data_IF_414200399103
#
_entry.id   IF_414200399103
#
_cell.length_a   1.000
_cell.length_b   1.000
_cell.length_c   1.000
_cell.angle_alpha   90.00
_cell.angle_beta   90.00
_cell.angle_gamma   90.00
#
_symmetry.space_group_name_H-M   'P 1'
#
loop_
_entity.id
_entity.type
_entity.pdbx_description
1 polymer ?
#
# COMPACT_ATOMS: atom_id res chain seq x y z
N UNK A 1 -1.46 5.50 -0.03
CA UNK A 1 -0.13 4.63 -0.10
C UNK A 1 0.69 3.57 -1.17
N UNK A 2 -0.19 2.87 -1.79
CA UNK A 2 0.61 2.02 -3.00
C UNK A 2 1.04 3.10 -4.33
N UNK A 3 0.63 4.28 -4.38
CA UNK A 3 1.93 4.99 -5.02
C UNK A 3 2.49 5.44 -4.56
N UNK A 4 2.70 5.93 -3.48
CA UNK A 4 3.67 5.95 -2.47
C UNK A 4 4.89 4.99 -2.61
N UNK A 5 4.82 3.90 -2.97
CA UNK A 5 5.57 2.60 -3.16
C UNK A 5 5.83 2.60 -4.53
N UNK A 6 5.18 3.45 -5.77
CA UNK A 6 5.37 3.09 -7.29
C UNK A 6 4.59 2.09 -7.68
N UNK A 7 3.44 1.34 -6.32
CA UNK A 7 2.36 0.54 -7.09
C UNK A 7 1.22 1.49 -7.63
N UNK A 8 0.98 0.52 -8.52
CA UNK A 8 -0.22 1.05 -9.36
C UNK A 8 -1.64 -0.37 -8.99
N UNK A 9 -2.16 0.19 -7.83
CA UNK A 9 -3.32 -1.12 -7.44
C UNK A 9 -3.78 -1.43 -8.37
N UNK A 10 -4.38 -0.04 -9.47
CA UNK A 10 -5.51 -0.61 -9.96
C UNK A 10 -4.98 -0.97 -11.05
N UNK A 11 -3.90 -0.94 -11.73
CA UNK A 11 -3.21 -2.23 -13.04
C UNK A 11 -3.30 -3.64 -12.38
N UNK A 12 -2.76 -3.10 -11.26
CA UNK A 12 -2.25 -5.21 -10.31
C UNK A 12 -4.07 -5.72 -9.93
N UNK A 13 -4.95 -4.96 -9.51
CA UNK A 13 -6.49 -5.73 -9.92
C UNK A 13 -7.09 -6.06 -11.03
N UNK A 14 -6.76 -5.30 -12.26
CA UNK A 14 -7.19 -5.47 -14.14
C UNK A 14 -5.96 -6.75 -14.01
N UNK A 15 -4.96 -6.64 -13.83
CA UNK A 15 -3.82 -7.72 -14.12
C UNK A 15 -3.82 -9.22 -13.48
N UNK A 16 -5.35 -9.29 -12.60
CA UNK A 16 -5.50 -10.32 -11.55
C UNK A 16 -4.20 -10.23 -10.24
N UNK A 17 -3.10 -9.58 -10.00
CA UNK A 17 -2.33 -9.54 -8.75
C UNK A 17 -2.75 -9.12 -7.76
N UNK A 18 -4.06 -8.31 -7.82
CA UNK A 18 -4.75 -7.88 -6.51
C UNK A 18 -6.54 -8.17 -6.59
N UNK A 19 -6.94 -9.32 -6.01
CA UNK A 19 -8.11 -9.52 -6.10
C UNK A 19 -8.95 -9.08 -5.01
N UNK A 20 -10.19 -8.55 -5.82
CA UNK A 20 -11.03 -7.50 -5.41
C UNK A 20 -11.66 -7.99 -3.61
N UNK A 21 -11.88 -8.89 -3.37
CA UNK A 21 -11.65 -9.12 -1.80
C UNK A 21 -10.57 -8.95 -0.90
N UNK A 22 -9.25 -9.15 -1.52
CA UNK A 22 -8.13 -8.55 -1.21
C UNK A 22 -8.01 -7.19 -0.79
N UNK A 23 -8.96 -6.18 -2.11
CA UNK A 23 -8.72 -4.65 -1.83
C UNK A 23 -9.62 -4.42 -0.39
N UNK A 24 -10.66 -4.81 -0.39
CA UNK A 24 -12.02 -4.37 0.50
C UNK A 24 -11.16 -4.86 2.07
N UNK A 25 -10.66 -5.82 2.23
CA UNK A 25 -9.75 -6.92 2.85
C UNK A 25 -8.77 -5.53 3.35
N UNK A 26 -7.77 -5.08 2.47
CA UNK A 26 -6.48 -3.74 3.00
C UNK A 26 -7.49 -2.86 2.98
N UNK A 27 -8.73 -2.05 2.46
CA UNK A 27 -9.04 -1.26 2.92
C UNK A 27 -9.34 -1.55 4.56
N UNK A 28 -10.06 -2.66 5.24
CA UNK A 28 -10.66 -2.70 6.63
C UNK A 28 -9.11 -2.87 7.47
N UNK A 29 -7.95 -3.43 7.02
CA UNK A 29 -7.18 -3.61 7.73
C UNK A 29 -6.45 -1.60 8.14
N UNK A 30 -6.40 -0.91 6.74
CA UNK A 30 -5.84 0.36 6.94
C UNK A 30 -6.82 0.93 7.97
N UNK A 31 -8.12 0.90 7.80
CA UNK A 31 -8.86 2.14 8.53
C UNK A 31 -8.79 1.58 10.03
N UNK A 32 -8.75 0.42 10.87
CA UNK A 32 -8.36 -0.11 12.03
C UNK A 32 -6.75 0.02 12.24
N UNK A 33 -6.13 0.65 11.34
CA UNK A 33 -4.69 1.04 12.12
C UNK A 33 -4.57 1.97 13.31
N UNK A 34 -3.85 1.87 13.83
CA UNK A 34 -3.95 2.71 15.30
C UNK A 34 -3.07 4.27 15.21
N UNK A 35 -2.21 4.24 13.37
CA UNK A 35 -1.49 5.39 13.52
C UNK A 35 -1.89 6.19 11.94
N UNK A 36 -2.62 6.58 11.38
CA UNK A 36 -3.40 6.94 10.42
C UNK A 36 -2.65 8.24 10.07
N UNK A 37 -2.82 9.15 11.17
CA UNK A 37 -1.94 10.70 10.97
C UNK A 37 -0.30 10.54 10.28
N UNK A 38 0.48 9.35 11.28
CA UNK A 38 1.63 9.36 10.16
C UNK A 38 1.83 8.83 8.91
N UNK A 39 0.56 7.53 8.34
CA UNK A 39 0.50 7.40 7.62
C UNK A 39 0.58 8.74 6.32
N UNK A 40 -0.75 9.82 7.00
CA UNK A 40 -0.71 11.08 6.07
C UNK A 40 0.70 11.81 5.89
N UNK A 41 1.10 11.74 6.61
CA UNK A 41 2.40 12.89 7.42
C UNK A 41 3.77 12.50 6.38
N UNK A 42 3.56 10.80 6.40
CA UNK A 42 4.57 10.65 5.16
C UNK A 42 4.22 10.66 3.76
N UNK A 43 3.13 10.89 3.35
CA UNK A 43 2.66 10.37 2.16
C UNK A 43 2.44 12.62 1.78
N UNK A 44 2.76 13.23 2.72
CA UNK A 44 2.90 14.54 2.46
C UNK A 44 4.25 15.19 2.33
N UNK A 45 4.95 14.23 2.48
CA UNK A 45 6.44 14.40 1.84
C UNK A 45 6.17 13.69 0.53
N UNK A 46 6.57 14.55 -0.64
CA UNK A 46 7.12 14.03 -1.69
C UNK A 46 8.49 13.92 -1.48
N UNK A 47 8.94 12.66 -1.66
CA UNK A 47 10.06 11.92 -1.72
C UNK A 47 9.96 11.71 -3.24
N UNK A 48 11.34 12.04 -3.95
CA UNK A 48 11.55 11.13 -5.38
C UNK A 48 12.02 9.89 -4.92
N UNK A 49 12.18 9.14 -4.01
CA UNK A 49 12.40 8.03 -3.70
C UNK A 49 11.35 7.28 -3.23
N UNK A 50 11.25 5.97 -3.94
CA UNK A 50 9.70 5.15 -2.97
C UNK A 50 10.09 4.86 -1.80
N UNK A 51 9.72 5.42 -0.74
CA UNK A 51 9.84 5.19 0.63
C UNK A 51 8.94 3.39 0.68
N UNK A 52 10.16 2.34 1.53
CA UNK A 52 9.12 0.80 1.67
C UNK A 52 7.93 0.82 2.09
N UNK A 53 6.88 0.23 2.61
CA UNK A 53 5.93 0.70 3.78
C UNK A 53 6.37 0.37 4.92
N UNK A 54 5.62 1.45 5.95
CA UNK A 54 6.46 1.49 7.35
C UNK A 54 6.13 0.37 8.20
N UNK A 55 6.87 0.06 9.30
CA UNK A 55 6.60 -1.12 10.33
C UNK A 55 5.32 -1.14 10.60
N UNK A 56 4.87 0.02 11.21
CA UNK A 56 3.17 -0.09 11.22
C UNK A 56 2.29 -0.10 10.62
N UNK A 57 2.56 -0.53 9.24
CA UNK A 57 1.67 -0.46 7.71
C UNK A 57 0.82 -1.88 8.56
N UNK A 58 -0.56 -1.78 8.26
CA UNK A 58 -1.45 -3.03 8.53
C UNK A 58 -1.45 -3.93 7.07
N UNK A 59 -1.02 -3.55 5.91
CA UNK A 59 -0.63 -3.99 4.64
C UNK A 59 0.68 -3.87 4.68
N UNK A 60 1.38 -4.27 5.49
CA UNK A 60 2.83 -3.96 4.85
C UNK A 60 3.23 -5.44 3.90
N UNK A 61 2.90 -6.87 4.56
CA UNK A 61 3.10 -7.95 3.51
C UNK A 61 2.06 -7.71 2.46
N UNK A 62 0.85 -7.16 2.32
CA UNK A 62 0.33 -7.15 1.16
C UNK A 62 1.07 -6.34 -0.09
N UNK A 63 1.59 -4.73 0.19
CA UNK A 63 2.07 -4.15 -0.38
C UNK A 63 3.58 -4.46 -0.21
N UNK A 64 4.38 -5.07 0.38
CA UNK A 64 5.58 -6.13 -0.09
C UNK A 64 5.52 -6.66 -1.24
N UNK A 65 5.00 -7.76 -1.07
CA UNK A 65 4.43 -9.31 -2.24
C UNK A 65 4.27 -8.55 -3.73
N UNK A 66 3.11 -7.36 -3.79
CA UNK A 66 2.75 -6.15 -4.94
C UNK A 66 3.93 -5.53 -5.20
N UNK A 67 4.78 -5.11 -5.08
CA UNK A 67 6.30 -4.47 -5.16
C UNK A 67 7.55 -5.75 -5.43
N UNK A 68 6.93 -7.06 -5.09
CA UNK A 68 7.99 -7.98 -5.65
C UNK A 68 7.66 -8.63 -6.73
N UNK A 69 6.47 -8.60 -7.09
CA UNK A 69 5.56 -9.12 -8.65
C UNK A 69 6.03 -8.56 -9.73
N UNK A 70 5.66 -6.80 -9.63
CA UNK A 70 5.81 -6.27 -10.54
C UNK A 70 7.45 -5.77 -10.99
N UNK A 71 8.49 -6.55 -10.12
CA UNK A 71 9.97 -6.32 -10.44
C UNK A 71 10.43 -7.36 -11.59
#
# INVERSE_FOLDING_TARGET
MGAALGLDLQQQAIDGGLPRDEISEAVLRCTKCAHPEQCASLLAVSSPQPVGPPDYCRNLDLLTYLGEQGR
#
